data_IF_160626538453
#
_entry.id   IF_160626538453
#
_cell.length_a   1.000
_cell.length_b   1.000
_cell.length_c   1.000
_cell.angle_alpha   90.00
_cell.angle_beta   90.00
_cell.angle_gamma   90.00
#
_symmetry.space_group_name_H-M   'P 1'
#
loop_
_entity.id
_entity.type
_entity.pdbx_description
1 polymer ?
#
# COMPACT_ATOMS: atom_id res chain seq x y z
N UNK A 1 -10.40 37.61 -16.23
CA UNK A 1 -10.98 36.50 -15.98
C UNK A 1 -10.96 35.60 -15.36
N UNK A 2 -10.01 34.90 -15.74
CA UNK A 2 -9.00 33.45 -15.22
C UNK A 2 -8.31 34.11 -14.25
N UNK A 3 -7.84 35.18 -13.88
CA UNK A 3 -6.97 35.25 -12.60
C UNK A 3 -8.34 35.66 -11.19
N UNK A 4 -9.20 35.78 -11.28
CA UNK A 4 -10.07 36.08 -10.44
C UNK A 4 -10.48 34.88 -9.79
N UNK A 5 -10.59 33.50 -10.29
CA UNK A 5 -11.14 32.18 -10.46
C UNK A 5 -10.06 31.63 -9.83
N UNK A 6 -8.44 31.90 -10.22
CA UNK A 6 -7.16 31.39 -9.56
C UNK A 6 -7.32 31.97 -8.06
N UNK A 7 -7.35 33.04 -8.01
CA UNK A 7 -7.54 34.26 -6.61
C UNK A 7 -8.69 32.70 -5.89
N UNK A 8 -9.61 32.99 -6.26
CA UNK A 8 -10.97 32.79 -5.55
C UNK A 8 -10.46 31.07 -4.96
N UNK A 9 -10.04 29.96 -6.14
CA UNK A 9 -9.64 28.53 -5.83
C UNK A 9 -7.97 28.92 -4.61
N UNK A 10 -7.39 29.67 -5.12
CA UNK A 10 -6.67 30.27 -3.43
C UNK A 10 -7.08 30.34 -2.41
N UNK A 11 -7.52 30.98 -2.21
CA UNK A 11 -8.99 31.85 -1.30
C UNK A 11 -9.32 30.35 -0.38
N UNK A 12 -10.53 29.84 -1.36
CA UNK A 12 -11.15 28.65 -1.36
C UNK A 12 -10.11 27.50 -0.08
N UNK A 13 -9.08 27.69 -1.18
CA UNK A 13 -7.61 26.72 -0.41
C UNK A 13 -6.89 27.06 0.77
N UNK A 14 -7.34 28.25 0.96
CA UNK A 14 -6.72 29.40 2.26
C UNK A 14 -7.68 29.24 3.83
N UNK A 15 -8.85 29.19 2.95
CA UNK A 15 -10.42 28.91 4.21
C UNK A 15 -10.48 27.82 4.13
N UNK A 16 -9.88 26.81 3.82
CA UNK A 16 -9.67 25.31 3.61
C UNK A 16 -8.85 24.58 4.86
N UNK A 17 -7.85 25.49 5.12
CA UNK A 17 -6.92 25.08 6.09
C UNK A 17 -7.09 25.23 7.40
N UNK A 18 -8.18 26.40 7.73
CA UNK A 18 -8.51 26.89 8.82
C UNK A 18 -9.75 26.20 8.92
N UNK A 19 -10.81 25.83 7.92
CA UNK A 19 -12.01 25.46 8.42
C UNK A 19 -11.55 23.62 8.75
N UNK A 20 -10.69 23.25 8.35
CA UNK A 20 -10.34 21.81 9.20
C UNK A 20 -9.65 22.01 10.30
N UNK A 21 -8.71 22.99 10.63
CA UNK A 21 -8.18 23.12 12.18
C UNK A 21 -9.48 23.47 13.55
N UNK A 22 -10.17 24.46 12.55
CA UNK A 22 -11.66 24.38 13.12
C UNK A 22 -12.64 23.78 13.41
N UNK A 23 -12.61 22.67 12.36
CA UNK A 23 -13.45 21.42 12.82
C UNK A 23 -12.77 20.21 13.44
N UNK A 24 -11.86 20.28 13.32
CA UNK A 24 -10.52 19.48 14.02
C UNK A 24 -11.21 20.43 15.82
N UNK A 25 -10.91 21.55 15.78
CA UNK A 25 -10.82 22.14 17.38
C UNK A 25 -12.46 22.56 17.55
N UNK A 26 -13.33 22.09 16.94
CA UNK A 26 -14.66 21.90 17.32
C UNK A 26 -14.89 20.13 17.52
N UNK A 27 -14.27 19.43 17.03
CA UNK A 27 -14.64 18.14 17.31
C UNK A 27 -13.82 17.63 18.61
N UNK A 28 -12.40 18.65 18.74
CA UNK A 28 -11.60 17.93 19.82
C UNK A 28 -12.65 18.52 21.01
N UNK A 29 -12.97 19.81 21.01
CA UNK A 29 -14.21 20.61 22.17
C UNK A 29 -15.12 20.05 22.17
N UNK A 30 -16.08 19.66 21.52
CA UNK A 30 -17.39 18.69 21.54
C UNK A 30 -17.15 17.12 21.84
N UNK A 31 -16.18 16.51 22.29
CA UNK A 31 -15.67 15.49 22.53
C UNK A 31 -15.22 16.11 23.80
N UNK A 32 -14.79 17.05 24.37
CA UNK A 32 -14.64 17.10 25.74
C UNK A 32 -15.64 17.79 26.17
N UNK A 33 -16.60 18.26 25.66
CA UNK A 33 -17.89 19.25 26.76
C UNK A 33 -18.82 18.61 26.04
N UNK A 34 -19.45 17.11 25.45
CA UNK A 34 -20.27 16.62 25.45
C UNK A 34 -20.73 15.11 25.57
N UNK A 35 -20.63 14.79 27.11
CA UNK A 35 -20.09 13.71 27.23
C UNK A 35 -21.33 12.57 27.52
N UNK A 36 -22.29 13.57 27.44
CA UNK A 36 -23.98 12.92 28.22
C UNK A 36 -24.88 12.61 26.97
N UNK A 37 -24.54 13.06 26.02
CA UNK A 37 -25.89 12.67 24.68
C UNK A 37 -25.49 12.21 23.37
N UNK A 38 -26.17 10.46 23.47
CA UNK A 38 -25.90 9.70 21.98
C UNK A 38 -25.78 10.43 20.74
N UNK A 39 -26.61 11.31 20.69
CA UNK A 39 -27.02 11.54 19.13
C UNK A 39 -25.45 12.40 19.07
N UNK A 40 -25.87 13.06 19.85
CA UNK A 40 -24.19 14.36 19.54
C UNK A 40 -23.07 13.79 19.32
N UNK A 41 -22.50 12.57 20.10
CA UNK A 41 -21.55 11.98 19.41
C UNK A 41 -21.54 11.16 17.98
N UNK A 42 -22.80 10.42 17.77
CA UNK A 42 -23.33 9.73 16.59
C UNK A 42 -22.60 11.47 15.24
N UNK A 43 -23.54 12.58 15.69
CA UNK A 43 -23.53 13.52 14.81
C UNK A 43 -21.52 13.97 14.85
N UNK A 44 -21.01 13.78 15.65
CA UNK A 44 -19.33 14.90 15.57
C UNK A 44 -18.47 13.25 14.95
N UNK A 45 -18.79 11.79 15.18
CA UNK A 45 -17.90 11.11 14.56
C UNK A 45 -18.85 10.86 12.61
N UNK A 46 -19.56 11.38 12.64
CA UNK A 46 -20.26 11.72 10.90
C UNK A 46 -19.26 12.27 10.63
N UNK A 47 -19.19 13.54 11.27
CA UNK A 47 -17.92 15.07 10.90
C UNK A 47 -17.06 14.60 10.80
N UNK A 48 -16.28 13.91 11.69
CA UNK A 48 -15.20 13.59 11.52
C UNK A 48 -14.66 12.16 10.38
N UNK A 49 -15.83 11.92 9.99
CA UNK A 49 -15.62 10.58 9.01
C UNK A 49 -15.58 10.97 7.74
N UNK A 50 -16.34 12.20 7.29
CA UNK A 50 -16.49 13.05 6.54
C UNK A 50 -15.64 14.18 6.02
N UNK A 51 -14.69 14.39 7.14
CA UNK A 51 -13.56 15.15 7.24
C UNK A 51 -12.29 14.45 6.72
N UNK A 52 -12.54 13.37 6.96
CA UNK A 52 -11.04 12.61 6.47
C UNK A 52 -11.60 11.53 5.11
N UNK A 53 -12.79 11.64 4.79
CA UNK A 53 -12.95 11.11 3.27
C UNK A 53 -12.84 12.21 2.40
N UNK A 54 -12.98 13.59 3.19
CA UNK A 54 -12.67 14.91 2.09
C UNK A 54 -11.16 14.69 1.82
N UNK A 55 -10.37 14.75 2.69
CA UNK A 55 -8.99 14.76 2.93
C UNK A 55 -8.50 13.87 2.05
N UNK A 56 -8.90 12.52 2.17
CA UNK A 56 -8.64 11.70 0.78
C UNK A 56 -8.22 12.05 -0.23
N UNK A 57 -10.17 12.32 -0.44
CA UNK A 57 -10.61 12.18 -1.55
C UNK A 57 -9.49 13.62 -2.29
N UNK A 58 -9.64 14.70 -2.18
CA UNK A 58 -8.74 15.32 -2.02
C UNK A 58 -7.39 15.46 -1.98
N UNK A 59 -6.67 14.66 -1.63
CA UNK A 59 -4.76 14.01 -1.84
C UNK A 59 -5.16 13.29 -3.20
N UNK A 60 -5.59 12.54 -3.53
CA UNK A 60 -5.99 11.45 -4.18
C UNK A 60 -6.10 12.32 -5.91
N UNK A 61 -7.00 13.76 -5.53
CA UNK A 61 -7.34 13.76 -6.69
C UNK A 61 -6.27 15.13 -7.17
N UNK A 62 -5.12 15.48 -6.50
CA UNK A 62 -4.15 16.35 -6.45
C UNK A 62 -3.20 15.31 -6.72
N UNK A 63 -2.91 14.10 -6.39
CA UNK A 63 -2.36 13.08 -6.97
C UNK A 63 -2.25 12.74 -8.30
N UNK A 64 -3.38 12.85 -8.47
CA UNK A 64 -3.69 12.11 -9.80
C UNK A 64 -3.59 13.28 -11.43
N UNK A 65 -4.42 14.61 -10.88
CA UNK A 65 -3.63 15.76 -11.46
C UNK A 65 -2.25 16.49 -11.12
N UNK A 66 -1.72 16.45 -10.23
CA UNK A 66 -0.51 17.75 -10.05
C UNK A 66 0.54 16.89 -10.81
N UNK A 67 1.71 17.88 -11.64
CA UNK A 67 2.56 17.60 -12.64
C UNK A 67 3.48 17.18 -11.95
N UNK A 68 3.67 17.68 -10.60
CA UNK A 68 4.90 17.28 -10.22
C UNK A 68 4.65 15.42 -9.50
N UNK A 69 3.76 15.34 -9.27
CA UNK A 69 3.26 13.77 -9.24
C UNK A 69 3.45 12.98 -10.04
N UNK A 70 3.00 13.26 -11.03
CA UNK A 70 3.18 12.13 -12.18
C UNK A 70 3.99 12.38 -13.10
N UNK A 71 5.53 13.27 -12.73
CA UNK A 71 6.70 13.33 -12.76
C UNK A 71 7.35 11.62 -11.73
N UNK A 72 7.18 12.05 -10.91
CA UNK A 72 7.31 11.27 -9.87
C UNK A 72 6.54 9.72 -10.00
N UNK A 73 5.24 9.28 -10.94
CA UNK A 73 5.19 8.02 -11.12
C UNK A 73 5.30 7.55 -11.93
N UNK A 74 5.94 8.38 -13.34
CA UNK A 74 6.75 8.11 -14.19
C UNK A 74 8.13 7.49 -14.13
N UNK A 75 8.93 8.03 -12.99
CA UNK A 75 9.91 7.99 -12.68
C UNK A 75 9.64 6.30 -11.89
N UNK A 76 8.69 5.96 -11.69
CA UNK A 76 8.66 4.66 -10.40
C UNK A 76 8.23 3.89 -11.78
N UNK A 77 7.28 3.68 -12.50
CA UNK A 77 7.40 3.12 -13.40
C UNK A 77 8.37 2.50 -14.29
N UNK A 78 8.89 3.82 -14.49
CA UNK A 78 9.80 3.62 -15.16
C UNK A 78 11.27 2.61 -14.59
N UNK A 79 11.15 2.43 -13.47
CA UNK A 79 12.31 1.83 -12.86
C UNK A 79 11.42 0.40 -12.24
N UNK A 80 10.14 0.44 -12.05
CA UNK A 80 10.06 -0.90 -12.25
C UNK A 80 9.64 -1.93 -13.42
N UNK A 81 9.70 -1.30 -14.47
CA UNK A 81 9.54 -2.11 -16.04
C UNK A 81 11.21 -2.06 -16.20
N UNK A 82 12.00 -0.95 -15.74
CA UNK A 82 13.78 -1.48 -16.01
C UNK A 82 13.91 -2.79 -15.08
N UNK A 83 13.35 -3.00 -13.72
CA UNK A 83 14.13 -3.64 -13.11
C UNK A 83 13.41 -5.56 -13.22
N UNK A 84 11.86 -5.17 -13.68
CA UNK A 84 11.16 -6.23 -14.01
C UNK A 84 11.88 -6.87 -15.40
N UNK A 85 12.08 -6.02 -15.98
CA UNK A 85 12.93 -6.47 -17.68
C UNK A 85 14.48 -7.06 -17.52
N UNK A 86 14.84 -6.54 -16.72
CA UNK A 86 16.18 -6.99 -16.17
C UNK A 86 16.29 -8.61 -15.49
N UNK A 87 15.19 -8.72 -14.35
CA UNK A 87 15.05 -10.20 -14.00
C UNK A 87 14.81 -10.78 -14.94
N UNK A 88 13.97 -10.35 -16.28
CA UNK A 88 13.08 -11.48 -17.04
C UNK A 88 13.94 -11.89 -17.86
N UNK A 89 15.11 -11.12 -18.52
CA UNK A 89 15.75 -11.12 -19.11
C UNK A 89 17.44 -12.10 -18.65
N UNK A 90 17.39 -11.75 -17.23
CA UNK A 90 18.78 -12.24 -16.90
C UNK A 90 18.77 -13.29 -16.41
N UNK A 91 17.63 -13.84 -15.04
CA UNK A 91 17.38 -14.62 -14.71
C UNK A 91 16.30 -15.75 -14.46
N UNK A 92 15.20 -14.81 -15.37
CA UNK A 92 13.70 -15.39 -15.57
C UNK A 92 12.95 -14.93 -14.54
N UNK A 93 11.69 -14.96 -14.58
CA UNK A 93 10.91 -14.22 -13.89
C UNK A 93 9.54 -15.53 -13.44
N UNK A 94 9.36 -16.09 -12.52
CA UNK A 94 8.41 -16.76 -12.44
C UNK A 94 7.31 -16.20 -11.40
N UNK A 95 6.07 -16.07 -11.78
CA UNK A 95 5.25 -15.39 -11.43
C UNK A 95 4.45 -16.41 -9.86
N UNK A 96 4.58 -15.94 -8.80
CA UNK A 96 3.58 -16.75 -8.33
C UNK A 96 2.62 -15.75 -6.98
N UNK A 97 1.78 -15.79 -7.12
CA UNK A 97 0.12 -15.45 -6.84
C UNK A 97 -0.57 -16.48 -5.53
N UNK A 98 -0.43 -15.86 -4.52
CA UNK A 98 -0.77 -16.55 -3.20
C UNK A 98 -2.54 -16.55 -3.48
N UNK A 99 -2.58 -18.19 -3.70
CA UNK A 99 -4.45 -18.21 -3.64
C UNK A 99 -5.32 -17.36 -2.06
N UNK A 100 -4.57 -17.60 -1.08
CA UNK A 100 -5.12 -16.76 0.37
C UNK A 100 -5.48 -15.72 -0.08
N UNK A 101 -4.85 -14.61 -0.40
CA UNK A 101 -4.35 -13.36 -1.18
C UNK A 101 -5.40 -12.89 -2.68
N UNK A 102 -5.60 -13.81 -3.62
CA UNK A 102 -6.62 -13.67 -4.38
C UNK A 102 -8.24 -13.91 -3.88
N UNK A 103 -8.50 -14.84 -2.94
CA UNK A 103 -9.37 -15.42 -2.35
C UNK A 103 -9.93 -14.20 -1.22
N UNK A 104 -9.25 -13.38 -0.21
CA UNK A 104 -9.60 -12.57 0.10
C UNK A 104 -9.44 -11.22 -0.81
N UNK A 105 -8.84 -11.00 -2.25
CA UNK A 105 -9.15 -9.90 -2.57
C UNK A 105 -10.46 -10.05 -3.66
N UNK A 106 -10.86 -11.43 -4.07
CA UNK A 106 -11.79 -11.62 -4.98
C UNK A 106 -13.60 -10.99 -3.81
N UNK A 107 -13.40 -11.51 -2.82
CA UNK A 107 -14.69 -11.40 -1.84
C UNK A 107 -14.81 -9.84 -1.87
N UNK A 108 -13.27 -9.07 -1.60
CA UNK A 108 -13.55 -7.77 -0.86
C UNK A 108 -14.34 -6.91 -2.62
N UNK A 109 -13.50 -7.63 -3.82
CA UNK A 109 -14.35 -6.79 -5.00
C UNK A 109 -15.62 -7.08 -5.14
N UNK A 110 -16.41 -8.35 -4.32
CA UNK A 110 -17.36 -8.82 -4.52
C UNK A 110 -18.43 -7.96 -3.28
N UNK A 111 -17.73 -7.34 -2.82
CA UNK A 111 -18.62 -6.54 -1.70
C UNK A 111 -18.37 -5.02 -2.10
N UNK A 112 -17.51 -4.40 -3.13
CA UNK A 112 -17.25 -3.55 -3.76
C UNK A 112 -18.30 -3.31 -4.85
N UNK A 113 -18.41 -4.26 -5.63
CA UNK A 113 -19.23 -4.27 -6.66
C UNK A 113 -20.58 -4.27 -6.16
N UNK A 114 -21.21 -4.77 -4.78
CA UNK A 114 -22.95 -4.54 -4.50
C UNK A 114 -22.93 -3.44 -3.71
N UNK A 115 -21.31 -2.98 -2.93
CA UNK A 115 -22.28 -1.36 -2.83
C UNK A 115 -21.91 -0.55 -3.72
N UNK A 116 -21.13 -0.66 -4.91
CA UNK A 116 -20.88 0.47 -5.75
C UNK A 116 -22.21 0.55 -6.70
N UNK A 117 -23.14 -1.12 -6.98
CA UNK A 117 -24.17 -0.56 -7.73
C UNK A 117 -25.56 -0.23 -6.84
N UNK A 118 -25.64 -0.25 -5.24
CA UNK A 118 -26.34 0.13 -4.18
C UNK A 118 -26.17 2.19 -4.75
N UNK A 119 -24.69 2.16 -4.64
CA UNK A 119 -24.55 3.87 -4.76
C UNK A 119 -25.20 4.11 -5.98
N UNK A 120 -24.73 3.73 -7.12
CA UNK A 120 -25.24 4.23 -8.79
C UNK A 120 -26.34 4.70 -8.66
N UNK A 121 -27.22 4.51 -8.49
CA UNK A 121 -29.07 4.54 -8.17
C UNK A 121 -29.29 5.45 -7.61
N UNK A 122 -28.58 6.33 -6.47
CA UNK A 122 -28.82 7.25 -5.86
C UNK A 122 -27.82 8.64 -6.09
N UNK A 123 -28.56 9.18 -6.19
CA UNK A 123 -28.22 11.23 -7.20
C UNK A 123 -27.40 11.88 -6.40
N UNK A 124 -27.67 11.26 -5.11
CA UNK A 124 -27.39 12.42 -3.74
C UNK A 124 -25.68 12.10 -3.37
N UNK A 125 -25.14 10.52 -3.81
CA UNK A 125 -24.58 10.38 -3.27
C UNK A 125 -23.06 9.78 -4.08
N UNK A 126 -22.92 10.49 -6.10
CA UNK A 126 -22.08 10.54 -7.02
C UNK A 126 -20.84 11.03 -5.85
N UNK A 127 -20.45 11.83 -5.46
CA UNK A 127 -19.21 11.98 -4.85
C UNK A 127 -18.73 11.05 -3.99
N UNK A 128 -19.12 10.07 -3.08
CA UNK A 128 -19.23 9.24 -2.31
C UNK A 128 -18.26 7.89 -3.09
N UNK A 129 -19.08 7.72 -4.02
CA UNK A 129 -19.03 6.76 -5.91
C UNK A 129 -18.12 7.07 -5.64
N UNK A 130 -17.70 8.80 -6.66
CA UNK A 130 -16.59 8.57 -6.88
C UNK A 130 -15.21 8.59 -6.12
N UNK A 131 -15.37 8.55 -5.04
CA UNK A 131 -14.16 8.68 -3.84
C UNK A 131 -13.80 6.88 -3.98
N UNK A 132 -14.84 6.64 -3.42
CA UNK A 132 -14.70 4.86 -3.66
C UNK A 132 -13.79 4.34 -4.85
N UNK A 133 -14.46 4.78 -5.81
CA UNK A 133 -14.13 4.46 -7.20
C UNK A 133 -12.67 4.85 -7.26
N UNK A 134 -11.98 6.15 -7.25
CA UNK A 134 -10.38 6.78 -7.31
C UNK A 134 -9.76 5.78 -6.38
N UNK A 135 -10.36 5.50 -4.92
CA UNK A 135 -9.53 4.99 -3.93
C UNK A 135 -9.35 3.83 -3.90
N UNK A 136 -9.97 2.72 -4.79
CA UNK A 136 -9.93 1.78 -4.88
C UNK A 136 -8.66 1.18 -6.56
N UNK A 137 -9.31 2.07 -7.31
CA UNK A 137 -8.01 2.25 -8.21
C UNK A 137 -6.61 2.91 -7.87
N UNK A 138 -6.56 3.34 -7.04
CA UNK A 138 -5.49 3.88 -6.17
C UNK A 138 -4.77 2.49 -5.22
N UNK A 139 -5.81 1.54 -4.86
CA UNK A 139 -5.29 0.72 -4.19
C UNK A 139 -4.98 -0.34 -5.01
N UNK A 140 -5.55 -0.59 -5.82
CA UNK A 140 -5.06 -1.66 -7.39
C UNK A 140 -3.98 -1.16 -7.91
N UNK A 141 -3.11 -0.35 -7.74
CA UNK A 141 -1.94 0.20 -8.37
C UNK A 141 -1.06 -0.05 -7.16
N UNK A 142 -1.68 0.27 -6.47
CA UNK A 142 -0.13 0.22 -5.01
C UNK A 142 0.08 -1.64 -4.82
N UNK A 143 -1.50 -2.25 -4.86
CA UNK A 143 -1.33 -4.11 -4.47
C UNK A 143 -0.25 -4.35 -5.68
N UNK A 144 -0.82 -3.72 -6.75
CA UNK A 144 -0.07 -4.69 -8.41
C UNK A 144 1.45 -3.90 -7.60
N UNK A 145 1.63 -2.93 -7.47
CA UNK A 145 3.40 -3.05 -6.83
C UNK A 145 4.04 -3.49 -5.75
N UNK A 146 2.81 -3.94 -4.44
CA UNK A 146 3.30 -4.83 -3.65
C UNK A 146 3.55 -6.31 -4.39
N UNK A 147 2.89 -6.52 -5.06
CA UNK A 147 2.68 -8.22 -5.64
C UNK A 147 4.20 -8.25 -6.04
N UNK A 148 4.53 -7.48 -7.34
CA UNK A 148 5.50 -7.08 -8.38
C UNK A 148 7.26 -7.60 -7.05
N UNK A 149 6.67 -6.24 -6.00
CA UNK A 149 8.08 -6.47 -5.38
C UNK A 149 8.07 -7.92 -4.26
N UNK A 150 7.27 -8.40 -3.94
CA UNK A 150 7.06 -10.18 -3.53
C UNK A 150 7.64 -10.36 -4.73
N UNK A 151 7.49 -10.83 -5.90
CA UNK A 151 7.67 -11.92 -6.66
C UNK A 151 9.52 -11.48 -7.03
N UNK A 152 9.83 -10.10 -6.89
CA UNK A 152 11.15 -10.09 -7.61
C UNK A 152 11.77 -10.66 -6.13
N UNK A 153 11.70 -10.19 -4.80
CA UNK A 153 12.33 -11.16 -4.02
C UNK A 153 12.31 -12.78 -4.06
N UNK A 154 11.07 -12.57 -4.50
CA UNK A 154 11.02 -14.83 -4.59
C UNK A 154 12.02 -15.04 -5.24
N UNK A 155 12.28 -14.46 -6.70
CA UNK A 155 12.83 -14.63 -7.81
C UNK A 155 14.97 -14.68 -7.69
N UNK A 156 14.76 -13.63 -6.46
CA UNK A 156 16.17 -13.44 -5.81
C UNK A 156 16.45 -14.68 -4.91
N UNK A 157 15.66 -15.00 -4.21
CA UNK A 157 16.03 -15.79 -2.83
C UNK A 157 16.20 -17.10 -3.93
N UNK A 158 15.57 -17.29 -4.89
CA UNK A 158 15.59 -18.64 -5.74
C UNK A 158 16.42 -18.50 -6.34
N UNK A 159 17.03 -17.98 -7.26
CA UNK A 159 18.61 -17.33 -7.57
C UNK A 159 19.62 -17.49 -6.54
N UNK A 160 19.65 -16.78 -5.79
CA UNK A 160 20.69 -17.09 -4.40
C UNK A 160 20.85 -18.45 -4.11
N UNK A 161 19.40 -19.48 -3.76
CA UNK A 161 19.25 -20.85 -3.71
C UNK A 161 19.78 -21.68 -4.01
N UNK A 162 19.30 -21.57 -5.36
CA UNK A 162 19.83 -21.79 -6.34
C UNK A 162 21.99 -22.31 -6.96
N UNK A 163 22.04 -20.69 -6.36
CA UNK A 163 23.75 -20.80 -6.55
C UNK A 163 24.41 -21.09 -5.42
N UNK A 164 23.78 -21.34 -3.65
CA UNK A 164 24.74 -21.72 -2.88
C UNK A 164 24.14 -23.65 -3.10
N UNK A 165 23.56 -24.32 -3.86
CA UNK A 165 23.10 -25.40 -4.20
C UNK A 165 23.96 -26.12 -4.54
N UNK A 166 24.23 -25.48 -6.21
CA UNK A 166 25.34 -25.66 -7.64
C UNK A 166 26.89 -25.53 -6.67
N UNK A 167 27.29 -24.51 -5.59
CA UNK A 167 28.46 -24.27 -5.38
C UNK A 167 28.80 -24.85 -3.67
N UNK A 168 28.00 -25.84 -3.57
CA UNK A 168 27.80 -26.23 -2.56
C UNK A 168 29.54 -27.45 -2.45
N UNK A 169 29.30 -28.21 -3.32
CA UNK A 169 30.40 -29.56 -3.63
C UNK A 169 31.78 -29.18 -4.35
N UNK A 170 31.57 -27.75 -4.92
CA UNK A 170 32.68 -27.36 -5.93
C UNK A 170 33.74 -27.04 -5.52
N UNK A 171 34.73 -26.98 -5.87
CA UNK A 171 36.33 -26.97 -4.87
C UNK A 171 36.80 -25.05 -5.05
N UNK A 172 36.09 -24.61 -6.11
CA UNK A 172 36.39 -23.27 -6.63
C UNK A 172 35.16 -22.32 -7.17
N UNK A 173 35.03 -21.36 -7.09
CA UNK A 173 33.80 -20.66 -7.61
C UNK A 173 34.71 -19.49 -9.12
N UNK A 174 33.94 -20.24 -9.77
CA UNK A 174 34.08 -19.47 -11.31
C UNK A 174 34.17 -17.82 -11.35
N UNK A 175 34.94 -16.80 -12.11
CA UNK A 175 35.09 -15.67 -11.89
C UNK A 175 33.85 -15.04 -12.46
N UNK A 176 32.94 -16.21 -13.74
CA UNK A 176 31.59 -15.82 -14.20
C UNK A 176 30.41 -15.61 -13.19
N UNK A 177 30.65 -16.83 -12.19
CA UNK A 177 29.49 -16.73 -10.98
C UNK A 177 29.67 -15.33 -9.93
N UNK A 178 30.94 -15.23 -10.22
CA UNK A 178 31.33 -13.66 -8.70
C UNK A 178 30.68 -12.72 -10.03
N UNK A 179 30.64 -12.61 -11.02
CA UNK A 179 29.67 -11.47 -11.71
C UNK A 179 28.43 -11.71 -11.89
N UNK A 180 28.00 -12.06 -12.03
CA UNK A 180 26.32 -12.88 -11.58
C UNK A 180 25.76 -12.63 -10.52
N UNK A 181 26.64 -12.60 -9.40
CA UNK A 181 26.02 -12.31 -7.79
C UNK A 181 26.76 -10.81 -7.42
N UNK A 182 27.49 -10.15 -8.34
CA UNK A 182 27.22 -8.37 -8.41
C UNK A 182 26.69 -8.11 -9.08
N UNK A 183 25.69 -8.05 -10.25
CA UNK A 183 24.53 -7.81 -10.49
C UNK A 183 23.45 -7.98 -10.43
N UNK A 184 23.30 -9.36 -9.30
CA UNK A 184 22.66 -9.30 -8.61
C UNK A 184 21.96 -8.21 -7.41
N UNK A 185 23.34 -7.95 -6.41
CA UNK A 185 23.41 -7.19 -5.39
C UNK A 185 23.16 -6.24 -5.91
N UNK A 186 23.56 -5.40 -7.07
CA UNK A 186 23.05 -4.37 -7.72
C UNK A 186 21.59 -4.54 -8.35
N UNK A 187 21.09 -5.39 -8.69
CA UNK A 187 19.26 -5.53 -8.61
C UNK A 187 18.65 -4.90 -7.29
N UNK A 188 19.40 -5.83 -6.13
CA UNK A 188 18.58 -5.45 -5.03
C UNK A 188 18.54 -4.32 -4.27
N UNK A 189 20.04 -3.66 -4.64
CA UNK A 189 20.42 -2.44 -4.07
C UNK A 189 19.28 -1.48 -4.98
N UNK A 190 18.66 -1.41 -6.09
CA UNK A 190 17.87 -0.66 -6.56
C UNK A 190 16.55 -1.12 -6.39
N UNK A 191 16.16 -2.35 -6.04
CA UNK A 191 14.79 -2.56 -5.61
C UNK A 191 14.63 -1.19 -4.35
N UNK A 192 15.43 -1.81 -3.54
CA UNK A 192 15.55 -1.24 -2.08
C UNK A 192 15.28 -0.05 -2.30
N UNK A 193 16.23 1.10 -3.27
CA UNK A 193 16.05 1.69 -3.13
C UNK A 193 14.29 2.14 -4.07
N UNK A 194 14.15 1.95 -4.88
CA UNK A 194 13.06 2.62 -5.41
C UNK A 194 11.87 2.00 -4.09
N UNK A 195 12.22 0.82 -3.61
CA UNK A 195 11.18 0.69 -2.68
C UNK A 195 11.10 2.01 -1.33
N UNK A 196 12.03 2.26 -0.79
CA UNK A 196 12.15 3.46 -0.26
C UNK A 196 11.74 4.76 -1.11
N UNK A 197 12.00 4.92 -1.99
CA UNK A 197 11.26 6.39 -3.12
C UNK A 197 9.65 6.22 -3.00
N UNK A 198 9.50 5.07 -2.86
CA UNK A 198 8.01 4.40 -3.04
C UNK A 198 7.06 4.97 -2.02
N UNK A 199 8.02 4.13 -0.87
CA UNK A 199 7.37 4.22 0.86
C UNK A 199 7.25 6.15 0.72
N UNK A 200 8.13 6.55 0.87
CA UNK A 200 8.53 8.05 1.22
C UNK A 200 7.82 9.01 0.59
N UNK A 201 7.51 8.98 -1.03
CA UNK A 201 6.11 9.91 -1.79
C UNK A 201 5.21 9.33 -1.71
N UNK A 202 4.74 7.94 -1.20
CA UNK A 202 3.20 7.61 -1.23
C UNK A 202 2.97 7.24 -0.01
N UNK A 203 3.71 7.45 1.10
CA UNK A 203 3.44 7.22 2.48
C UNK A 203 1.86 7.55 3.00
N UNK A 204 1.56 8.53 2.39
CA UNK A 204 0.25 9.18 2.27
C UNK A 204 -0.89 8.13 2.75
N UNK A 205 -0.74 6.87 1.12
CA UNK A 205 -1.50 6.16 0.81
C UNK A 205 -1.59 5.14 1.64
N UNK A 206 -1.12 4.44 2.21
CA UNK A 206 -1.08 3.54 3.18
C UNK A 206 -2.08 3.93 4.92
N UNK A 207 -1.37 5.53 5.24
CA UNK A 207 -2.31 5.93 6.00
C UNK A 207 -3.39 6.50 5.82
N UNK A 208 -3.78 6.58 4.55
CA UNK A 208 -5.38 7.04 4.26
C UNK A 208 -6.38 5.63 4.28
N UNK A 209 -5.72 4.77 3.83
CA UNK A 209 -6.12 2.96 4.21
C UNK A 209 -6.48 2.73 5.57
N UNK A 210 -5.52 2.92 6.55
CA UNK A 210 -5.36 2.96 7.70
C UNK A 210 -6.56 4.01 8.11
N UNK A 211 -6.51 5.14 8.23
CA UNK A 211 -8.04 6.21 8.48
C UNK A 211 -9.02 6.00 7.88
N UNK A 212 -9.37 4.78 7.12
CA UNK A 212 -10.75 3.84 6.65
C UNK A 212 -10.88 3.16 7.95
N UNK A 213 -9.76 2.86 9.01
CA UNK A 213 -10.96 1.87 9.81
C UNK A 213 -11.49 2.61 10.74
N UNK A 214 -11.44 3.67 11.06
CA UNK A 214 -12.77 4.74 11.65
C UNK A 214 -13.85 5.01 10.65
N UNK A 215 -13.87 5.01 9.30
CA UNK A 215 -15.15 4.69 8.59
C UNK A 215 -15.79 3.11 9.05
N UNK A 216 -15.24 2.53 9.41
CA UNK A 216 -15.39 0.69 9.26
C UNK A 216 -16.05 0.51 11.15
N UNK A 217 -15.48 0.85 11.88
CA UNK A 217 -15.92 1.17 13.54
C UNK A 217 -17.12 2.14 13.69
N UNK A 218 -17.48 3.07 13.01
CA UNK A 218 -19.04 3.80 12.69
C UNK A 218 -19.88 2.92 12.20
N UNK A 219 -19.51 2.75 10.98
CA UNK A 219 -20.66 1.85 9.93
C UNK A 219 -21.06 0.34 10.69
N UNK A 220 -20.16 -0.19 11.51
CA UNK A 220 -20.38 -1.26 12.50
C UNK A 220 -21.13 -0.73 13.24
N UNK A 221 -20.90 0.42 14.07
CA UNK A 221 -21.44 1.09 15.57
C UNK A 221 -23.02 1.22 15.11
N UNK A 222 -23.53 2.28 13.27
CA UNK A 222 -24.75 1.95 12.89
C UNK A 222 -25.31 0.70 12.78
N UNK A 223 -24.30 -0.12 12.37
CA UNK A 223 -24.76 -1.42 11.79
C UNK A 223 -25.66 -2.29 13.29
N UNK A 224 -24.98 -2.63 14.57
CA UNK A 224 -25.34 -2.90 16.04
C UNK A 224 -26.85 -2.01 16.39
N UNK A 225 -26.65 -0.70 15.72
CA UNK A 225 -27.84 0.12 16.74
C UNK A 225 -28.77 -0.10 15.60
N UNK A 226 -28.67 -0.66 14.07
CA UNK A 226 -29.84 -1.38 13.59
C UNK A 226 -30.84 -2.56 14.00
N UNK A 227 -29.54 -3.34 14.12
CA UNK A 227 -30.03 -4.33 14.58
C UNK A 227 -30.67 -4.52 15.66
N UNK A 228 -30.25 -3.66 17.33
CA UNK A 228 -31.12 -3.95 18.23
C UNK A 228 -31.77 -3.27 18.35
N UNK A 229 -32.26 -1.84 18.12
CA UNK A 229 -32.64 -0.76 18.13
C UNK A 229 -34.01 -0.51 17.25
N UNK A 230 -33.74 -0.54 15.93
CA UNK A 230 -34.37 -0.34 14.86
C UNK A 230 -35.92 -1.18 15.39
N UNK A 231 -37.06 -0.43 15.04
CA UNK A 231 -38.37 -1.76 15.27
C UNK A 231 -39.19 -1.66 13.76
N UNK A 232 -37.84 -2.40 12.70
CA UNK A 232 -38.02 -2.36 11.66
C UNK A 232 -38.80 -3.78 11.51
N UNK A 233 -39.33 -4.48 10.69
CA UNK A 233 -39.44 -5.95 9.63
C UNK A 233 -38.07 -6.66 9.91
N UNK A 234 -37.75 -7.95 10.03
CA UNK A 234 -36.60 -8.41 10.35
C UNK A 234 -35.71 -8.46 8.72
N UNK A 235 -36.83 -8.70 7.61
CA UNK A 235 -36.69 -8.23 5.94
C UNK A 235 -36.31 -7.28 5.90
N UNK A 236 -36.71 -6.12 6.34
CA UNK A 236 -36.68 -4.62 5.85
C UNK A 236 -35.18 -4.38 6.72
N UNK A 237 -34.93 -4.51 8.23
CA UNK A 237 -33.72 -4.56 8.23
C UNK A 237 -32.53 -5.41 8.07
N UNK A 238 -32.86 -6.95 7.61
CA UNK A 238 -31.83 -6.99 6.52
C UNK A 238 -31.12 -6.71 5.39
N UNK A 239 -32.54 -5.76 4.57
CA UNK A 239 -32.35 -5.31 3.02
C UNK A 239 -31.08 -3.82 3.82
N UNK A 240 -31.48 -2.97 4.59
CA UNK A 240 -30.77 -1.82 4.95
C UNK A 240 -29.44 -2.20 5.85
N UNK A 241 -29.19 -3.51 6.30
CA UNK A 241 -28.33 -3.86 6.77
C UNK A 241 -26.89 -4.29 5.88
N UNK A 242 -27.57 -4.94 4.68
CA UNK A 242 -26.75 -5.47 3.38
C UNK A 242 -26.48 -4.21 2.55
N UNK A 243 -27.41 -3.60 2.06
CA UNK A 243 -27.49 -2.38 1.31
C UNK A 243 -26.53 -1.31 1.39
N UNK A 244 -26.35 -0.77 3.01
CA UNK A 244 -25.98 0.86 3.27
C UNK A 244 -24.40 0.35 4.73
N UNK A 245 -24.63 -0.83 5.29
CA UNK A 245 -24.01 -0.05 6.37
C UNK A 245 -22.78 -1.87 6.32
N UNK A 246 -23.20 -2.92 5.83
CA UNK A 246 -21.88 -4.05 5.81
C UNK A 246 -20.61 -3.90 4.93
N UNK A 247 -20.92 -3.08 3.70
CA UNK A 247 -19.86 -3.68 2.79
C UNK A 247 -19.07 -1.93 3.56
N UNK A 248 -19.29 -1.32 3.42
CA UNK A 248 -18.61 0.29 3.98
C UNK A 248 -17.88 -0.06 5.27
N UNK A 249 -18.38 -1.01 6.38
CA UNK A 249 -17.76 -1.74 7.02
C UNK A 249 -16.58 -2.82 7.22
N UNK A 250 -16.68 -3.57 6.40
CA UNK A 250 -15.66 -4.72 6.14
C UNK A 250 -14.66 -4.12 5.28
N UNK A 251 -15.09 -3.55 4.02
CA UNK A 251 -14.20 -2.90 2.61
C UNK A 251 -12.87 -2.69 3.28
N UNK A 252 -12.74 -1.41 4.23
CA UNK A 252 -11.70 -0.89 4.63
C UNK A 252 -10.83 -1.92 5.59
N UNK A 253 -11.15 -2.90 6.37
CA UNK A 253 -10.50 -4.22 7.11
C UNK A 253 -9.98 -4.82 6.38
N UNK A 254 -10.80 -5.27 4.90
CA UNK A 254 -9.95 -6.24 3.92
C UNK A 254 -8.92 -5.44 3.30
N UNK A 255 -9.11 -4.07 2.99
CA UNK A 255 -7.66 -3.28 2.84
C UNK A 255 -6.81 -3.34 3.77
N UNK A 256 -6.67 -2.96 5.01
CA UNK A 256 -5.85 -3.41 5.53
C UNK A 256 -5.26 -4.76 5.51
N UNK A 257 -5.92 -5.71 5.50
CA UNK A 257 -5.90 -6.98 6.04
C UNK A 257 -4.71 -7.38 4.88
N UNK A 258 -5.07 -7.07 3.60
CA UNK A 258 -4.51 -7.40 2.05
C UNK A 258 -3.06 -6.42 2.18
N UNK A 259 -3.10 -5.55 2.76
CA UNK A 259 -1.83 -4.24 2.97
C UNK A 259 -0.90 -5.63 3.80
N UNK A 260 -1.29 -5.80 5.03
CA UNK A 260 -0.86 -6.45 6.12
C UNK A 260 -0.47 -7.66 5.95
N UNK A 261 -0.56 -8.66 4.48
CA UNK A 261 -0.46 -10.14 4.47
C UNK A 261 0.55 -9.68 3.51
N UNK A 262 0.76 -8.88 2.45
CA UNK A 262 1.49 -8.05 1.44
C UNK A 262 3.02 -7.59 2.11
N UNK A 263 2.80 -7.12 3.58
CA UNK A 263 4.20 -6.69 4.12
C UNK A 263 4.47 -7.34 4.91
N UNK A 264 3.96 -8.32 5.44
CA UNK A 264 4.24 -9.12 6.48
C UNK A 264 5.39 -10.47 5.67
N UNK A 265 4.78 -10.94 4.23
CA UNK A 265 5.09 -11.98 3.27
C UNK A 265 6.55 -11.29 2.72
N UNK A 266 6.38 -10.24 2.39
CA UNK A 266 7.43 -8.70 1.90
C UNK A 266 8.50 -8.83 2.65
N UNK A 267 8.14 -9.13 3.96
CA UNK A 267 9.06 -8.81 5.40
C UNK A 267 9.79 -10.16 5.51
N UNK A 268 9.55 -11.44 5.28
CA UNK A 268 9.61 -12.93 5.07
C UNK A 268 10.88 -13.19 4.36
N UNK A 269 10.05 -12.76 2.76
CA UNK A 269 11.05 -12.61 1.96
C UNK A 269 12.12 -11.74 1.97
N UNK A 270 12.56 -11.00 2.38
CA UNK A 270 13.45 -9.69 2.46
C UNK A 270 14.64 -10.32 3.79
N UNK A 271 14.25 -11.30 4.83
CA UNK A 271 14.86 -12.09 5.94
C UNK A 271 15.28 -12.93 5.13
N UNK A 272 14.92 -13.84 4.31
CA UNK A 272 15.21 -14.87 4.19
C UNK A 272 16.67 -14.77 3.11
N UNK A 273 16.01 -13.80 2.18
CA UNK A 273 17.09 -13.11 1.46
C UNK A 273 18.59 -12.61 2.33
N UNK A 274 17.98 -11.75 2.89
CA UNK A 274 19.34 -11.70 4.03
C UNK A 274 20.76 -12.93 4.58
N UNK A 275 19.17 -13.60 4.76
CA UNK A 275 20.36 -14.88 5.21
C UNK A 275 20.60 -15.92 3.98
N UNK A 276 19.96 -15.75 2.67
CA UNK A 276 20.79 -16.29 1.70
C UNK A 276 21.95 -15.22 1.49
N UNK A 277 22.30 -13.87 1.30
CA UNK A 277 23.28 -13.43 1.01
C UNK A 277 24.48 -13.40 2.01
N UNK A 278 24.25 -13.55 3.35
CA UNK A 278 25.48 -14.43 4.42
C UNK A 278 26.06 -15.68 4.37
N UNK A 279 25.00 -16.46 3.46
CA UNK A 279 25.95 -17.67 3.61
C UNK A 279 26.31 -17.55 2.10
N UNK A 280 26.14 -17.19 1.37
CA UNK A 280 27.08 -16.69 -0.18
C UNK A 280 28.11 -16.24 0.63
N UNK A 281 28.20 -14.90 1.10
CA UNK A 281 29.39 -14.56 1.75
C UNK A 281 30.56 -15.44 2.40
N UNK A 282 29.94 -16.14 3.58
CA UNK A 282 30.72 -17.06 4.20
C UNK A 282 31.45 -18.27 3.13
N UNK A 283 30.52 -18.37 2.21
CA UNK A 283 30.83 -19.60 1.10
C UNK A 283 32.21 -19.04 0.22
N UNK A 284 31.90 -17.87 -0.28
CA UNK A 284 32.99 -16.94 -1.15
C UNK A 284 34.64 -16.55 -0.36
N UNK A 285 34.08 -16.98 0.97
CA UNK A 285 35.12 -16.51 1.92
C UNK A 285 36.32 -17.74 2.39
N UNK A 286 35.10 -18.90 2.41
CA UNK A 286 35.86 -20.21 2.21
C UNK A 286 36.30 -21.18 0.93
N UNK A 287 35.85 -20.50 0.37
CA UNK A 287 36.57 -20.78 -1.14
C UNK A 287 37.22 -19.84 -1.86
N UNK A 288 37.56 -18.85 -1.44
CA UNK A 288 38.02 -17.78 -2.05
C UNK A 288 40.26 -18.49 -1.77
N UNK A 289 40.80 -18.63 -2.57
CA UNK A 289 42.25 -18.85 -2.80
C UNK A 289 43.49 -18.21 -1.80
N UNK A 290 44.28 -18.76 -0.66
CA UNK A 290 44.67 -18.25 0.18
C UNK A 290 45.45 -16.98 -0.65
N UNK A 291 45.59 -17.58 -2.04
CA UNK A 291 46.57 -16.57 -2.90
C UNK A 291 46.03 -15.19 -3.23
N UNK A 292 44.66 -14.79 -3.15
CA UNK A 292 43.91 -13.72 -3.75
C UNK A 292 44.15 -12.86 -2.13
N UNK A 293 44.09 -13.20 -1.25
CA UNK A 293 44.47 -12.21 0.34
C UNK A 293 45.74 -11.58 -0.37
N UNK A 294 46.23 -11.35 -0.77
CA UNK A 294 47.68 -10.46 -0.85
C UNK A 294 46.83 -9.65 -1.91
N UNK A 295 46.01 -9.41 -2.49
CA UNK A 295 45.34 -8.86 -3.65
C UNK A 295 44.24 -7.29 -2.79
N UNK A 296 43.34 -7.95 -1.88
CA UNK A 296 42.99 -7.14 -0.50
C UNK A 296 43.70 -6.19 0.08
N UNK A 297 44.88 -6.73 0.54
CA UNK A 297 45.91 -5.49 1.62
C UNK A 297 46.11 -4.50 0.78
N UNK A 298 46.32 -4.73 -0.34
CA UNK A 298 47.05 -3.38 -1.15
C UNK A 298 45.69 -2.22 -1.60
N UNK A 299 44.49 -2.54 -2.08
CA UNK A 299 43.52 -1.85 -1.50
C UNK A 299 42.85 -1.60 -0.37
N UNK A 300 42.98 -1.37 1.01
CA UNK A 300 43.23 -1.16 2.35
C UNK A 300 44.07 -0.11 2.67
N UNK A 301 45.02 -0.17 1.67
CA UNK A 301 45.94 1.40 2.00
C UNK A 301 46.11 2.31 1.46
N UNK A 302 45.19 2.51 0.76
CA UNK A 302 44.30 3.52 -0.09
C UNK A 302 42.96 3.79 0.36
N UNK A 303 43.10 3.94 1.39
CA UNK A 303 41.73 5.17 2.38
C UNK A 303 41.70 4.88 3.74
#
# INVERSE_FOLDING_TARGET
>A
MISKIVVAVKCLLLLHDVVNYLVLGLAVWICFSKVDNAEGQNYTMNLLIQGILMYVFRRIFFFLHSEADRKVMMHMLNEIFYITCTIEKKYGMNYHIEMSLLCVYSCKMCLMYIMLDALWHRFTFWIIFLYWMLLEYCFHGYLIYQLLLLNWYRNLNYVLQRFLENNQSESFISGRYHRRLLWLFKLYLRINNLHKFIQENIAWFPAAIYLGIFSSIFNMTLMIQCIVYAEDDIDDKLYILMDGCLCPAVIPILNVLIIGICTDRIRSEELTMQQHIVLVSVLLFRKSDPHDFRLKVINSEVS
#
